data_IF_199234052732
#
_entry.id   IF_199234052732
#
_cell.length_a   1.000
_cell.length_b   1.000
_cell.length_c   1.000
_cell.angle_alpha   90.00
_cell.angle_beta   90.00
_cell.angle_gamma   90.00
#
_symmetry.space_group_name_H-M   'P 1'
#
loop_
_entity.id
_entity.type
_entity.pdbx_description
1 polymer ?
#
# COMPACT_ATOMS: atom_id res chain seq x y z
N UNK A 1 18.55 2.37 -10.81
CA UNK A 1 18.03 3.72 -11.52
C UNK A 1 16.40 3.66 -11.96
N UNK A 2 15.69 2.26 -12.46
CA UNK A 2 14.38 2.67 -13.08
C UNK A 2 14.01 2.65 -11.69
N UNK A 3 13.96 2.21 -10.74
CA UNK A 3 13.17 1.54 -9.64
C UNK A 3 12.84 3.05 -9.04
N UNK A 4 14.13 4.07 -8.80
CA UNK A 4 13.94 5.17 -8.18
C UNK A 4 13.71 6.16 -9.08
N UNK A 5 13.65 6.39 -10.47
CA UNK A 5 12.67 7.18 -11.76
C UNK A 5 10.91 6.57 -11.69
N UNK A 6 11.26 5.48 -10.88
CA UNK A 6 9.37 4.93 -10.82
C UNK A 6 8.65 5.44 -9.77
N UNK A 7 9.57 5.70 -7.96
CA UNK A 7 9.24 6.28 -6.97
C UNK A 7 9.01 7.92 -7.32
N UNK A 8 9.95 8.65 -8.46
CA UNK A 8 9.86 9.43 -8.04
C UNK A 8 8.51 10.30 -9.04
N UNK A 9 8.41 9.41 -9.77
CA UNK A 9 6.91 9.45 -10.80
C UNK A 9 5.59 9.08 -10.40
N UNK A 10 6.18 8.33 -9.50
CA UNK A 10 4.44 8.24 -8.46
C UNK A 10 4.41 9.20 -7.45
N UNK A 11 5.43 10.00 -6.61
CA UNK A 11 4.96 11.12 -5.91
C UNK A 11 4.88 12.17 -6.73
N UNK A 12 5.48 12.28 -7.64
CA UNK A 12 4.90 13.37 -9.01
C UNK A 12 3.26 13.32 -9.49
N UNK A 13 3.25 12.23 -9.63
CA UNK A 13 1.82 12.21 -10.12
C UNK A 13 0.59 12.19 -8.94
N UNK A 14 0.76 11.99 -7.88
CA UNK A 14 -0.18 12.09 -6.87
C UNK A 14 -0.06 13.40 -6.10
N UNK A 15 0.87 14.16 -6.17
CA UNK A 15 1.43 15.37 -6.00
C UNK A 15 1.72 15.75 -4.39
N UNK A 16 2.71 14.53 -4.03
CA UNK A 16 3.04 14.63 -2.52
C UNK A 16 4.61 15.28 -1.94
N UNK A 17 4.44 15.80 -0.95
CA UNK A 17 5.88 15.78 -0.83
C UNK A 17 6.92 14.87 -0.24
N UNK A 18 7.94 15.12 -1.20
CA UNK A 18 8.63 13.75 -1.21
C UNK A 18 9.52 13.84 0.42
N UNK A 19 9.79 14.86 0.99
CA UNK A 19 9.92 14.97 2.44
C UNK A 19 9.10 14.25 3.26
N UNK A 20 8.07 14.32 3.39
CA UNK A 20 6.80 13.52 4.23
C UNK A 20 6.45 12.55 3.54
N UNK A 21 6.32 12.15 2.21
CA UNK A 21 6.02 11.09 1.93
C UNK A 21 7.16 10.24 1.30
N UNK A 22 6.92 8.65 1.30
CA UNK A 22 7.75 7.46 0.67
C UNK A 22 6.85 6.50 -0.41
N UNK A 23 7.45 6.35 -0.88
CA UNK A 23 6.79 4.96 -1.36
C UNK A 23 7.66 4.08 -1.94
N UNK A 24 6.46 2.97 -2.25
CA UNK A 24 7.51 1.51 -2.11
C UNK A 24 6.88 0.89 -3.31
N UNK A 25 7.42 0.51 -4.65
CA UNK A 25 7.11 0.15 -6.01
C UNK A 25 7.37 -1.25 -5.88
N UNK A 26 8.07 -2.15 -5.32
CA UNK A 26 7.98 -3.30 -5.08
C UNK A 26 6.66 -4.22 -5.62
N UNK A 27 5.39 -4.32 -4.09
CA UNK A 27 4.69 -5.31 -4.37
C UNK A 27 4.25 -5.94 -5.81
N UNK A 28 4.09 -7.25 -5.67
CA UNK A 28 3.42 -7.72 -7.14
C UNK A 28 2.26 -7.43 -8.01
N UNK A 29 1.50 -7.28 -6.49
CA UNK A 29 0.03 -6.75 -6.96
C UNK A 29 -0.56 -6.15 -5.71
N UNK A 30 -1.85 -5.77 -6.07
CA UNK A 30 -2.89 -5.10 -4.86
C UNK A 30 -2.70 -5.81 -3.72
N UNK A 31 -3.44 -7.24 -3.85
CA UNK A 31 -2.89 -8.35 -2.99
C UNK A 31 -2.52 -8.35 -1.72
N UNK A 32 -1.00 -8.50 -2.14
CA UNK A 32 0.10 -8.58 -1.51
C UNK A 32 0.93 -7.05 -1.26
N UNK A 33 0.76 -6.30 -1.46
CA UNK A 33 1.01 -4.91 -1.31
C UNK A 33 0.08 -4.51 0.02
N UNK A 34 -1.37 -4.88 0.26
CA UNK A 34 -2.14 -4.73 1.60
C UNK A 34 -1.76 -5.77 2.56
N UNK A 35 -1.12 -7.22 2.38
CA UNK A 35 -0.59 -7.94 3.52
C UNK A 35 0.75 -7.76 4.00
N UNK A 36 1.38 -6.50 2.38
CA UNK A 36 2.58 -5.99 3.28
C UNK A 36 2.39 -5.04 4.08
N UNK A 37 1.76 -4.41 4.13
CA UNK A 37 1.11 -2.81 4.82
C UNK A 37 0.75 -4.01 6.32
N UNK A 38 -0.01 -4.59 7.03
CA UNK A 38 -0.86 -5.22 7.32
C UNK A 38 0.35 -6.08 8.63
N UNK A 39 1.59 -6.80 7.91
CA UNK A 39 2.73 -7.12 8.33
C UNK A 39 3.66 -6.18 9.15
N UNK A 40 3.89 -4.74 8.51
CA UNK A 40 4.70 -3.98 8.98
C UNK A 40 4.14 -3.16 9.90
N UNK A 41 2.81 -3.02 9.65
CA UNK A 41 2.11 -2.16 11.16
C UNK A 41 0.99 -3.12 12.22
N UNK A 42 1.27 -4.33 11.80
CA UNK A 42 -0.17 -5.09 12.84
C UNK A 42 0.40 -6.32 13.09
N UNK A 43 0.78 -6.78 14.26
CA UNK A 43 1.22 -8.18 14.90
C UNK A 43 0.13 -9.18 14.33
N UNK A 44 0.99 -10.30 14.73
CA UNK A 44 0.14 -11.53 14.09
C UNK A 44 -1.48 -11.40 15.04
N UNK A 45 -2.67 -11.87 14.61
CA UNK A 45 -3.68 -11.89 15.37
C UNK A 45 -4.58 -10.73 15.99
N UNK A 46 -3.76 -9.20 15.70
CA UNK A 46 -4.33 -8.38 16.00
C UNK A 46 -5.24 -8.13 15.12
N UNK A 47 -6.14 -6.77 15.56
CA UNK A 47 -7.61 -6.62 14.65
C UNK A 47 -7.32 -5.43 13.46
N UNK A 48 -7.92 -5.94 12.44
CA UNK A 48 -8.39 -4.67 11.38
C UNK A 48 -9.80 -4.43 11.26
N UNK A 49 -10.46 -3.49 10.71
CA UNK A 49 -11.42 -3.09 10.12
C UNK A 49 -11.94 -3.12 8.87
N UNK A 50 -12.41 -3.88 7.71
CA UNK A 50 -12.68 -3.18 6.69
C UNK A 50 -13.94 -2.94 6.32
N UNK A 51 -14.58 -2.66 4.73
CA UNK A 51 -15.70 -2.69 4.62
C UNK A 51 -16.10 -4.12 4.26
N UNK A 52 -17.30 -4.24 4.56
CA UNK A 52 -17.86 -5.82 4.23
C UNK A 52 -17.61 -6.32 2.86
N UNK A 53 -17.75 -7.47 2.58
CA UNK A 53 -17.43 -7.98 1.38
C UNK A 53 -18.76 -7.95 0.57
N UNK A 54 -20.10 -8.58 1.07
CA UNK A 54 -21.08 -7.79 0.04
C UNK A 54 -21.70 -6.64 0.14
N UNK A 55 -20.73 -5.58 0.80
CA UNK A 55 -20.76 -4.34 0.34
C UNK A 55 -19.81 -3.35 -0.83
N UNK A 56 -19.42 -4.52 -1.51
CA UNK A 56 -18.78 -3.99 -2.70
C UNK A 56 -16.87 -3.91 -2.00
N UNK A 57 -16.62 -4.40 -0.87
CA UNK A 57 -14.96 -4.65 -0.20
C UNK A 57 -14.48 -5.55 -1.34
N UNK A 58 -13.06 -5.26 -1.14
CA UNK A 58 -12.38 -6.56 -1.79
C UNK A 58 -11.72 -6.97 -0.72
N UNK A 59 -11.30 -8.43 -1.13
CA UNK A 59 -10.88 -9.85 -0.46
C UNK A 59 -10.12 -9.76 0.52
N UNK A 60 -9.24 -8.63 0.46
CA UNK A 60 -7.93 -8.84 1.16
C UNK A 60 -8.22 -7.61 2.57
N UNK A 61 -9.16 -6.68 2.76
CA UNK A 61 -9.40 -5.94 3.72
C UNK A 61 -10.81 -6.31 4.71
#
# INVERSE_FOLDING_TARGET
EVERLCQQRAIQTYGLNPEERGVNVQPYSGAPANFACYTAVVEPHCRIMGLDLPDCCHLTH
#
